data_IF_689102394762
#
_entry.id   IF_689102394762
#
_cell.length_a   1.000
_cell.length_b   1.000
_cell.length_c   1.000
_cell.angle_alpha   90.00
_cell.angle_beta   90.00
_cell.angle_gamma   90.00
#
_symmetry.space_group_name_H-M   'P 1'
#
loop_
_entity.id
_entity.type
_entity.pdbx_description
1 polymer ?
#
# COMPACT_ATOMS: atom_id res chain seq x y z
N UNK A 1 12.16 -16.70 7.43
CA UNK A 1 12.48 -15.50 6.64
C UNK A 1 11.71 -15.19 6.07
N UNK A 2 10.60 -14.11 5.87
CA UNK A 2 9.54 -13.56 5.37
C UNK A 2 9.59 -12.05 5.25
N UNK A 3 9.86 -11.64 4.54
CA UNK A 3 9.71 -9.96 4.88
C UNK A 3 9.71 -9.43 3.70
N UNK A 4 8.95 -8.27 3.74
CA UNK A 4 8.32 -7.55 2.61
C UNK A 4 8.75 -6.33 3.12
N UNK A 5 8.90 -5.24 1.74
CA UNK A 5 9.32 -3.41 1.98
C UNK A 5 8.61 -3.41 0.78
N UNK A 6 7.59 -1.94 1.05
CA UNK A 6 7.11 -1.69 -0.66
C UNK A 6 6.67 -0.23 0.11
N UNK A 7 6.65 0.78 -1.04
CA UNK A 7 6.30 1.91 -1.13
C UNK A 7 5.12 2.01 -2.43
N UNK A 8 4.21 2.66 -2.01
CA UNK A 8 3.62 2.79 -3.06
C UNK A 8 1.87 3.50 -2.58
N UNK A 9 0.98 3.37 -3.75
CA UNK A 9 -0.20 4.50 -3.22
C UNK A 9 -1.15 3.39 -3.28
N UNK A 10 -2.35 4.15 -2.44
CA UNK A 10 -3.12 3.26 -1.92
C UNK A 10 -4.14 3.14 -3.45
N UNK A 11 -4.35 2.20 -3.61
CA UNK A 11 -5.64 2.09 -5.30
C UNK A 11 -6.95 2.14 -4.52
N UNK A 12 -7.54 2.01 -3.38
CA UNK A 12 -8.67 2.20 -2.76
C UNK A 12 -9.06 2.83 -1.41
N UNK A 13 -10.10 3.28 -1.40
CA UNK A 13 -10.33 4.23 0.01
C UNK A 13 -9.97 2.97 1.63
N UNK A 14 -9.41 2.96 2.19
CA UNK A 14 -9.68 1.69 2.88
C UNK A 14 -10.52 1.67 4.47
N UNK A 15 -11.35 0.40 3.74
CA UNK A 15 -12.46 0.61 4.64
C UNK A 15 -12.52 -0.73 5.95
N UNK A 16 -12.84 -0.33 7.14
CA UNK A 16 -12.67 -1.60 8.38
C UNK A 16 -13.83 -2.18 8.49
N UNK A 17 -13.63 -3.49 8.36
CA UNK A 17 -14.75 -4.53 8.45
C UNK A 17 -14.38 -5.36 10.18
N UNK A 18 -15.24 -5.60 10.40
CA UNK A 18 -14.98 -6.71 11.99
C UNK A 18 -15.38 -8.21 11.54
N UNK A 19 -14.52 -8.88 11.27
CA UNK A 19 -14.78 -10.34 11.65
C UNK A 19 -14.56 -11.22 12.71
N UNK A 20 -15.23 -12.15 12.55
CA UNK A 20 -14.76 -13.09 14.07
C UNK A 20 -13.11 -13.55 13.99
N UNK A 21 -12.27 -12.73 13.24
CA UNK A 21 -10.59 -13.20 13.29
C UNK A 21 -10.32 -11.71 13.84
N UNK A 22 -11.24 -10.45 14.42
CA UNK A 22 -10.70 -9.46 14.39
C UNK A 22 -11.08 -8.47 13.23
N UNK A 23 -10.85 -7.01 13.35
CA UNK A 23 -10.83 -6.32 12.32
C UNK A 23 -9.81 -5.92 11.56
N UNK A 24 -10.54 -5.65 9.97
CA UNK A 24 -9.44 -5.89 9.07
C UNK A 24 -9.59 -5.14 8.20
N UNK A 25 -8.71 -4.61 7.03
CA UNK A 25 -9.00 -3.46 6.19
C UNK A 25 -8.17 -4.29 4.85
N UNK A 26 -8.14 -4.58 3.90
CA UNK A 26 -8.20 -4.85 2.72
C UNK A 26 -8.05 -3.42 1.84
N UNK A 27 -6.41 -3.44 1.57
CA UNK A 27 -6.38 -2.40 0.42
C UNK A 27 -5.63 -2.89 -0.42
N UNK A 28 -5.23 -2.11 -1.79
CA UNK A 28 -4.81 -2.41 -2.83
C UNK A 28 -3.57 -1.57 -3.19
N UNK A 29 -2.52 -2.21 -3.33
CA UNK A 29 -0.99 -1.00 -3.24
C UNK A 29 -0.27 -0.90 -4.59
N UNK A 30 -0.35 -0.03 -5.19
CA UNK A 30 -0.28 0.20 -6.38
C UNK A 30 1.46 1.05 -6.58
N UNK A 31 2.25 -0.25 -7.20
CA UNK A 31 3.69 0.25 -7.20
C UNK A 31 4.42 0.00 -8.34
N UNK A 32 4.68 0.89 -8.89
CA UNK A 32 5.19 1.80 -10.03
C UNK A 32 6.86 0.63 -10.19
N UNK A 33 6.68 0.36 -11.47
CA UNK A 33 8.17 -0.47 -11.84
C UNK A 33 9.35 0.85 -11.70
N UNK A 34 10.63 0.04 -11.67
CA UNK A 34 11.65 1.23 -11.58
C UNK A 34 12.08 1.47 -13.09
N UNK A 35 11.61 0.53 -13.84
CA UNK A 35 11.94 0.66 -15.27
C UNK A 35 11.18 0.85 -16.09
N UNK A 36 11.70 0.97 -17.66
CA UNK A 36 10.48 1.47 -18.49
C UNK A 36 9.91 -0.18 -19.64
N UNK A 37 8.98 -0.80 -19.55
CA UNK A 37 8.76 -1.68 -21.15
C UNK A 37 9.45 -1.20 -22.13
N UNK A 38 9.06 -2.04 -22.97
CA UNK A 38 9.43 -2.27 -24.83
C UNK A 38 8.95 -0.62 -25.08
N UNK A 39 7.70 -0.34 -24.63
CA UNK A 39 7.27 1.11 -25.33
C UNK A 39 7.36 2.42 -24.65
N UNK A 40 8.37 1.96 -24.00
CA UNK A 40 8.62 3.31 -23.04
C UNK A 40 7.99 3.93 -21.92
N UNK A 41 7.09 2.90 -21.64
CA UNK A 41 6.15 3.44 -20.48
C UNK A 41 6.44 2.27 -19.02
N UNK A 42 6.12 2.64 -17.68
CA UNK A 42 6.52 2.80 -16.54
C UNK A 42 4.95 1.97 -15.93
N UNK A 43 5.39 0.38 -15.86
CA UNK A 43 4.01 -0.46 -15.67
C UNK A 43 3.89 -0.51 -13.67
N UNK A 44 2.96 -0.46 -13.40
CA UNK A 44 2.52 -0.54 -12.21
C UNK A 44 2.45 -2.19 -11.59
N UNK A 45 2.48 -2.47 -10.41
CA UNK A 45 1.89 -3.53 -9.94
C UNK A 45 1.08 -3.40 -8.95
N UNK A 46 0.11 -4.24 -8.69
CA UNK A 46 -1.06 -3.75 -8.04
C UNK A 46 -0.73 -5.33 -6.61
N UNK A 47 -0.75 -4.72 -5.41
CA UNK A 47 -0.62 -5.62 -4.15
C UNK A 47 -1.49 -5.62 -3.55
N UNK A 48 -2.66 -6.86 -2.71
CA UNK A 48 -3.22 -6.88 -2.09
C UNK A 48 -2.22 -7.01 -0.77
N UNK A 49 -2.91 -6.19 0.35
CA UNK A 49 -2.18 -5.84 1.30
C UNK A 49 -3.84 -6.04 2.96
N UNK A 50 -3.50 -6.93 3.46
CA UNK A 50 -4.31 -7.04 4.79
C UNK A 50 -3.73 -6.46 5.58
N UNK A 51 -4.55 -5.59 6.84
CA UNK A 51 -4.03 -4.97 7.66
C UNK A 51 -4.99 -5.26 8.83
N UNK A 52 -4.26 -5.59 9.89
CA UNK A 52 -5.43 -6.35 10.69
C UNK A 52 -5.26 -5.45 12.00
N UNK A 53 -6.79 -5.64 13.10
CA UNK A 53 -6.75 -4.64 14.61
C UNK A 53 -6.17 -3.20 14.34
N UNK A 54 -5.44 -3.32 15.32
CA UNK A 54 -5.04 -1.74 15.79
C UNK A 54 -4.38 -0.51 14.50
N UNK A 55 -3.41 -1.60 13.65
CA UNK A 55 -2.96 -0.89 12.53
C UNK A 55 -4.12 -0.65 11.50
N UNK A 56 -4.96 -1.32 11.40
CA UNK A 56 -5.96 -1.28 10.29
C UNK A 56 -7.01 -0.22 10.59
N UNK A 57 -7.15 -0.28 12.06
CA UNK A 57 -8.07 1.25 12.64
C UNK A 57 -7.31 2.72 12.30
N UNK A 58 -6.11 2.70 12.51
CA UNK A 58 -5.42 3.88 12.27
C UNK A 58 -5.40 4.21 10.81
N UNK A 59 -5.15 2.89 9.98
CA UNK A 59 -4.98 2.91 8.46
C UNK A 59 -6.39 3.67 7.93
N UNK A 60 -7.46 3.10 8.50
CA UNK A 60 -8.62 3.59 7.83
C UNK A 60 -9.48 5.08 8.60
N UNK A 61 -8.78 5.40 9.21
CA UNK A 61 -8.68 6.85 9.89
C UNK A 61 -8.33 7.69 9.15
N UNK A 62 -6.90 7.56 9.20
CA UNK A 62 -5.85 8.68 8.57
C UNK A 62 -5.53 7.96 6.81
N UNK A 63 -5.59 7.27 6.76
CA UNK A 63 -5.13 6.87 5.26
C UNK A 63 -6.79 7.48 4.07
N UNK A 64 -6.41 7.50 3.10
CA UNK A 64 -7.32 7.74 2.17
C UNK A 64 -7.12 7.07 0.54
N UNK A 65 -7.42 7.07 -0.99
CA UNK A 65 -6.78 6.47 -1.96
C UNK A 65 -6.13 7.49 -2.70
N UNK A 66 -4.94 7.10 -2.90
CA UNK A 66 -3.93 7.86 -3.33
C UNK A 66 -2.84 8.74 -2.30
N UNK A 67 -2.91 8.04 -1.30
CA UNK A 67 -1.67 8.59 -0.40
C UNK A 67 -0.82 7.60 -0.42
N UNK A 68 0.32 8.15 -0.19
CA UNK A 68 1.79 7.37 -0.52
C UNK A 68 2.04 6.69 1.05
N UNK A 69 2.29 5.84 0.97
CA UNK A 69 2.69 4.73 2.44
C UNK A 69 3.89 3.59 2.18
N UNK A 70 4.25 3.41 2.87
CA UNK A 70 5.55 2.48 3.12
C UNK A 70 4.88 1.73 3.95
N UNK A 71 4.61 0.05 3.42
CA UNK A 71 4.25 -1.14 3.86
C UNK A 71 5.19 -2.22 4.34
N UNK A 72 5.59 -2.30 5.47
CA UNK A 72 6.15 -3.63 6.51
C UNK A 72 5.41 -5.03 6.49
N UNK A 73 5.65 -5.74 6.08
CA UNK A 73 4.99 -6.85 6.40
C UNK A 73 5.40 -8.30 5.94
N UNK A 74 4.91 -9.15 5.84
CA UNK A 74 5.40 -10.35 5.39
C UNK A 74 4.04 -11.14 4.10
N UNK A 75 4.52 -11.99 3.32
CA UNK A 75 4.03 -12.88 2.36
C UNK A 75 3.26 -13.45 2.89
N UNK A 76 1.77 -13.95 2.59
CA UNK A 76 0.91 -15.37 2.82
C UNK A 76 0.56 -15.27 1.56
N UNK A 77 0.39 -16.71 1.63
CA UNK A 77 -0.73 -17.35 0.59
C UNK A 77 -1.58 -17.88 0.79
N UNK A 78 -2.88 -18.19 0.68
CA UNK A 78 -3.94 -18.90 0.54
C UNK A 78 -4.98 -18.64 -0.18
N UNK A 79 -5.28 -20.41 -0.69
CA UNK A 79 -6.09 -20.41 -1.76
C UNK A 79 -5.24 -19.92 -3.04
N UNK A 80 -3.85 -20.16 -3.39
CA UNK A 80 -3.41 -19.48 -4.58
C UNK A 80 -2.94 -17.81 -4.62
N UNK A 81 -3.54 -17.38 -3.72
CA UNK A 81 -3.57 -15.99 -3.80
C UNK A 81 -2.24 -15.48 -2.88
N UNK A 82 -1.68 -14.84 -3.42
CA UNK A 82 -0.31 -14.25 -2.63
C UNK A 82 -0.94 -12.50 -1.76
N UNK A 83 -1.08 -12.39 -0.92
CA UNK A 83 -0.91 -11.34 -0.02
C UNK A 83 0.09 -10.80 0.78
N UNK A 84 0.04 -9.46 1.31
CA UNK A 84 1.28 -8.88 1.96
C UNK A 84 -0.06 -8.80 3.56
N UNK A 85 0.65 -9.08 4.60
CA UNK A 85 -0.13 -8.58 5.50
C UNK A 85 1.11 -7.77 6.50
N UNK A 86 0.44 -6.75 6.72
CA UNK A 86 0.89 -5.59 7.33
C UNK A 86 1.19 -5.91 8.40
N UNK A 87 2.65 -5.05 9.01
CA UNK A 87 3.05 -5.49 10.93
C UNK A 87 3.22 -3.74 10.92
N UNK A 88 3.70 -3.22 10.14
CA UNK A 88 3.48 -1.63 10.21
C UNK A 88 3.57 -0.63 8.60
N UNK A 89 2.96 0.34 9.09
CA UNK A 89 2.56 0.94 7.79
C UNK A 89 3.03 2.78 8.15
N UNK A 90 3.90 3.25 7.41
CA UNK A 90 4.63 4.70 7.47
C UNK A 90 3.78 5.39 5.92
N UNK A 91 2.91 6.50 7.15
CA UNK A 91 2.55 7.17 6.46
C UNK A 91 3.46 8.12 5.72
N UNK A 92 3.36 8.48 4.13
CA UNK A 92 4.42 9.08 3.44
C UNK A 92 4.48 10.49 2.71
N UNK A 93 2.90 10.27 2.36
CA UNK A 93 2.63 11.80 1.84
C UNK A 93 0.72 11.48 1.68
N UNK A 94 -0.10 12.58 1.79
CA UNK A 94 -1.25 12.84 0.98
C UNK A 94 -0.75 13.20 -0.05
N UNK A 95 -2.09 12.61 -1.05
CA UNK A 95 -2.47 13.26 -2.57
C UNK A 95 -3.05 14.22 -2.70
N UNK A 96 -3.23 15.29 -1.51
CA UNK A 96 -3.67 16.39 -1.84
C UNK A 96 -2.46 17.33 -2.30
N UNK A 97 -2.17 16.99 -3.59
CA UNK A 97 -1.91 18.18 -4.25
C UNK A 97 -0.59 18.55 -4.85
N UNK A 98 -0.19 19.75 -4.01
CA UNK A 98 1.12 20.53 -4.51
C UNK A 98 2.17 19.77 -3.83
N UNK A 99 2.32 19.02 -2.28
CA UNK A 99 2.70 18.15 -1.71
C UNK A 99 3.36 17.06 -2.67
N UNK A 100 2.72 16.83 -3.23
CA UNK A 100 2.59 15.35 -3.92
C UNK A 100 3.17 15.55 -4.71
N UNK A 101 3.30 16.65 -5.94
CA UNK A 101 3.88 16.89 -6.86
C UNK A 101 5.44 17.21 -6.83
N UNK A 102 5.89 17.71 -5.68
CA UNK A 102 7.24 18.25 -5.07
C UNK A 102 7.66 16.83 -4.94
N UNK A 103 7.45 15.93 -3.73
CA UNK A 103 7.60 14.64 -3.36
C UNK A 103 8.06 14.24 -4.24
N UNK A 104 7.08 13.74 -5.55
CA UNK A 104 7.36 13.08 -6.40
C UNK A 104 8.70 13.22 -7.41
N UNK A 105 9.04 14.81 -7.89
CA UNK A 105 10.14 15.28 -8.39
C UNK A 105 11.49 15.05 -7.53
N UNK A 106 10.99 15.00 -6.01
CA UNK A 106 12.66 14.72 -5.03
C UNK A 106 12.63 12.94 -5.55
N UNK A 107 11.65 12.42 -5.61
CA UNK A 107 12.13 10.90 -5.53
C UNK A 107 12.57 10.69 -6.76
N UNK A 108 12.05 11.50 -8.26
CA UNK A 108 12.61 10.80 -9.46
C UNK A 108 14.37 11.52 -9.65
N UNK A 109 14.73 12.13 -8.49
CA UNK A 109 16.22 12.60 -8.53
C UNK A 109 16.88 11.56 -7.82
#
# INVERSE_FOLDING_TARGET
MNQSLIIGRIANDPELKETEKGKVSNITLAVQRPFKNANGEYETDFFPVAIWNSIAETTSQYCRKGDLIGVKGRLQSKDNVISIIAERITFLSSKSIKDDISIEKELKV
#
